data_IF_255323270564
#
_entry.id   IF_255323270564
#
_cell.length_a   1.000
_cell.length_b   1.000
_cell.length_c   1.000
_cell.angle_alpha   90.00
_cell.angle_beta   90.00
_cell.angle_gamma   90.00
#
_symmetry.space_group_name_H-M   'P 1'
#
loop_
_entity.id
_entity.type
_entity.pdbx_description
1 polymer ?
#
# COMPACT_ATOMS: atom_id res chain seq x y z
N UNK A 1 37.71 10.69 -16.22
CA UNK A 1 36.38 10.35 -15.55
C UNK A 1 37.08 10.93 -14.08
N UNK A 2 36.08 11.73 -13.15
CA UNK A 2 36.82 12.06 -11.92
C UNK A 2 35.52 11.44 -11.23
N UNK A 3 36.33 9.89 -10.27
CA UNK A 3 35.31 9.33 -9.37
C UNK A 3 34.55 10.32 -8.66
N UNK A 4 33.19 10.51 -8.17
CA UNK A 4 32.67 11.08 -6.70
C UNK A 4 32.95 10.79 -5.90
N UNK A 5 33.27 11.58 -4.69
CA UNK A 5 33.63 11.06 -3.41
C UNK A 5 33.32 10.11 -3.22
N UNK A 6 33.37 9.25 -2.13
CA UNK A 6 33.13 7.86 -1.61
C UNK A 6 32.11 8.50 -0.61
N UNK A 7 31.62 9.77 0.11
CA UNK A 7 31.06 10.32 0.99
C UNK A 7 29.15 10.24 0.11
N UNK A 8 29.45 10.93 -1.32
CA UNK A 8 28.39 10.91 -2.55
C UNK A 8 28.35 9.47 -2.59
N UNK A 9 28.87 8.61 -2.57
CA UNK A 9 28.43 7.56 -3.02
C UNK A 9 27.74 6.86 -1.93
N UNK A 10 27.81 6.91 -0.32
CA UNK A 10 27.37 6.15 0.91
C UNK A 10 25.98 7.23 0.88
N UNK A 11 25.93 8.46 0.92
CA UNK A 11 24.78 9.03 0.66
C UNK A 11 23.66 8.40 -0.23
N UNK A 12 24.13 8.17 -1.24
CA UNK A 12 23.47 7.87 -2.54
C UNK A 12 22.74 6.84 -2.63
N UNK A 13 23.82 5.52 -1.88
CA UNK A 13 23.29 4.46 -1.68
C UNK A 13 22.20 4.01 -0.13
N UNK A 14 22.25 5.41 0.23
CA UNK A 14 21.29 5.15 1.75
C UNK A 14 20.30 5.99 1.01
N UNK A 15 20.18 6.87 0.12
CA UNK A 15 18.73 7.20 0.42
C UNK A 15 17.97 6.35 -0.69
N UNK A 16 18.63 5.18 -1.61
CA UNK A 16 18.42 4.64 -2.49
C UNK A 16 17.22 3.29 -1.50
N UNK A 17 17.69 3.04 -0.52
CA UNK A 17 17.66 1.86 0.59
C UNK A 17 16.16 2.53 1.04
N UNK A 18 15.78 3.72 0.98
CA UNK A 18 14.79 4.32 1.80
C UNK A 18 13.76 4.46 1.26
N UNK A 19 13.98 4.42 -0.60
CA UNK A 19 12.81 4.70 -1.49
C UNK A 19 12.80 3.23 -1.77
N UNK A 20 13.33 2.74 -1.58
CA UNK A 20 13.21 0.59 -2.49
C UNK A 20 12.35 0.27 -0.36
N UNK A 21 12.68 0.67 0.40
CA UNK A 21 11.95 0.52 1.70
C UNK A 21 10.22 1.18 1.34
N UNK A 22 10.18 2.23 1.23
CA UNK A 22 9.12 3.16 1.25
C UNK A 22 8.11 2.77 0.31
N UNK A 23 8.86 2.47 -0.92
CA UNK A 23 7.68 1.57 -1.98
C UNK A 23 7.50 0.29 -1.85
N UNK A 24 8.24 -0.51 -1.38
CA UNK A 24 7.42 -1.32 -0.65
C UNK A 24 6.07 -1.51 0.12
N UNK A 25 6.35 -0.70 1.18
CA UNK A 25 5.23 -0.19 2.08
C UNK A 25 4.30 -0.14 1.60
N UNK A 26 4.49 0.94 0.57
CA UNK A 26 3.55 1.82 -0.30
C UNK A 26 2.71 0.30 -1.09
N UNK A 27 3.35 -0.40 -1.77
CA UNK A 27 2.72 -1.26 -2.12
C UNK A 27 2.06 -2.40 -1.35
N UNK A 28 2.66 -2.84 0.03
CA UNK A 28 1.82 -3.40 1.11
C UNK A 28 0.28 -2.20 1.49
N UNK A 29 0.74 -1.08 1.79
CA UNK A 29 -0.51 -0.33 1.81
C UNK A 29 -0.57 -0.19 3.19
N UNK A 30 -0.68 -0.90 4.15
CA UNK A 30 -0.88 -1.36 5.61
C UNK A 30 -0.17 -1.88 6.63
N UNK A 31 0.29 -1.39 7.58
CA UNK A 31 1.47 -1.41 8.37
C UNK A 31 0.94 -1.83 9.90
N UNK A 32 0.87 -3.27 10.19
CA UNK A 32 0.11 -3.51 11.52
C UNK A 32 0.87 -3.02 12.66
N UNK A 33 0.40 -2.25 13.11
CA UNK A 33 0.85 -1.91 14.85
C UNK A 33 0.82 -3.02 15.59
N UNK A 34 2.10 -3.78 15.88
CA UNK A 34 1.97 -5.09 16.95
C UNK A 34 2.26 -4.18 18.64
N UNK A 35 1.38 -5.06 19.26
CA UNK A 35 2.00 -4.60 20.83
C UNK A 35 2.39 -6.34 21.53
N UNK A 36 3.09 -6.40 21.69
CA UNK A 36 3.33 -8.11 22.17
C UNK A 36 4.25 -8.01 23.81
N UNK A 37 3.14 -8.97 24.36
CA UNK A 37 3.97 -9.27 25.95
C UNK A 37 4.81 -10.18 26.12
N UNK A 38 4.52 -10.90 25.03
CA UNK A 38 5.13 -12.51 25.19
C UNK A 38 5.75 -12.76 23.70
N UNK A 39 6.77 -12.60 24.00
CA UNK A 39 7.91 -12.69 22.64
C UNK A 39 7.32 -13.99 21.76
N UNK A 40 6.88 -15.03 22.55
CA UNK A 40 6.58 -16.14 21.81
C UNK A 40 5.80 -16.31 20.78
N UNK A 41 4.50 -15.60 21.05
CA UNK A 41 3.87 -15.20 19.84
C UNK A 41 4.28 -14.58 19.34
N UNK A 42 5.30 -13.71 19.15
CA UNK A 42 5.52 -12.80 17.96
C UNK A 42 5.35 -13.85 16.42
N UNK A 43 6.32 -15.02 16.68
CA UNK A 43 6.21 -15.58 15.20
C UNK A 43 4.74 -16.18 14.25
N UNK A 44 3.91 -16.58 15.73
CA UNK A 44 2.42 -16.76 15.03
C UNK A 44 2.02 -15.63 14.53
N UNK A 45 1.67 -14.93 15.36
CA UNK A 45 1.27 -13.02 14.63
C UNK A 45 1.75 -12.42 13.02
N UNK A 46 3.15 -12.92 13.15
CA UNK A 46 3.86 -12.58 12.27
C UNK A 46 3.14 -13.48 10.67
N UNK A 47 2.94 -14.28 11.21
CA UNK A 47 2.57 -15.84 10.05
C UNK A 47 1.01 -15.80 10.10
N UNK A 48 0.46 -15.09 10.82
CA UNK A 48 -1.21 -14.55 10.90
C UNK A 48 -1.42 -14.15 9.75
N UNK A 49 -1.02 -12.49 9.97
CA UNK A 49 -0.49 -11.62 9.07
C UNK A 49 -0.30 -11.76 7.89
N UNK A 50 1.04 -12.58 7.04
CA UNK A 50 1.11 -12.82 5.87
C UNK A 50 0.18 -14.07 5.55
N UNK A 51 -0.71 -14.93 6.41
CA UNK A 51 -2.05 -15.72 5.72
C UNK A 51 -3.01 -14.68 5.37
N UNK A 52 -3.11 -13.57 5.97
CA UNK A 52 -4.02 -12.20 6.08
C UNK A 52 -3.42 -11.42 4.55
N UNK A 53 -2.35 -11.93 3.76
CA UNK A 53 -1.87 -11.32 3.17
C UNK A 53 -0.67 -10.09 3.02
N UNK A 54 -0.72 -9.33 4.46
CA UNK A 54 0.20 -8.27 5.15
C UNK A 54 1.62 -8.83 5.43
N UNK A 55 2.55 -8.60 4.64
CA UNK A 55 4.05 -8.93 4.76
C UNK A 55 4.75 -7.93 5.41
N UNK A 56 3.85 -6.82 6.37
CA UNK A 56 4.72 -5.73 7.59
C UNK A 56 4.27 -6.07 8.24
N UNK A 57 4.94 -5.47 9.25
CA UNK A 57 4.74 -5.31 11.16
C UNK A 57 5.45 -4.11 11.70
N UNK A 58 4.85 -3.43 12.02
CA UNK A 58 5.60 -2.08 13.19
C UNK A 58 5.43 -3.31 14.91
N UNK A 59 6.70 -3.94 15.06
CA UNK A 59 6.71 -3.85 16.29
C UNK A 59 6.98 -3.08 17.22
N UNK A 60 5.90 -2.81 17.99
CA UNK A 60 6.73 -1.59 19.31
C UNK A 60 7.19 -1.64 20.24
N UNK A 61 8.20 -0.97 21.03
CA UNK A 61 9.15 -0.70 22.03
C UNK A 61 7.88 -0.38 23.28
N UNK A 62 6.53 -0.57 23.25
CA UNK A 62 6.07 -0.37 24.82
C UNK A 62 6.55 -1.60 25.88
N UNK A 63 6.86 -2.62 25.63
CA UNK A 63 7.27 -3.60 26.22
C UNK A 63 8.82 -4.44 26.08
N UNK A 64 8.61 -4.42 27.51
CA UNK A 64 10.05 -5.80 27.50
C UNK A 64 10.50 -6.89 26.42
N UNK A 65 9.21 -7.22 25.66
CA UNK A 65 9.66 -8.64 24.95
C UNK A 65 9.62 -7.97 23.59
N UNK A 66 9.56 -6.68 22.95
CA UNK A 66 9.77 -5.89 21.83
C UNK A 66 11.26 -6.39 20.58
N UNK A 67 12.27 -6.68 21.58
CA UNK A 67 13.24 -6.71 20.98
C UNK A 67 13.82 -8.22 20.52
N UNK A 68 13.53 -9.06 21.26
CA UNK A 68 13.03 -10.91 21.49
C UNK A 68 11.96 -11.24 20.54
N UNK A 69 11.00 -9.74 20.47
CA UNK A 69 9.80 -10.71 18.75
C UNK A 69 9.91 -10.28 18.10
N UNK A 70 10.83 -9.13 17.83
CA UNK A 70 11.39 -8.91 16.52
C UNK A 70 12.73 -9.58 16.06
N UNK A 71 13.63 -9.85 17.00
CA UNK A 71 14.90 -11.03 16.06
C UNK A 71 13.62 -12.51 16.09
N UNK A 72 12.93 -13.25 17.00
CA UNK A 72 12.14 -14.47 16.35
C UNK A 72 11.24 -14.25 15.51
N UNK A 73 10.94 -13.09 14.81
CA UNK A 73 10.01 -12.84 13.50
C UNK A 73 11.69 -12.60 12.56
N UNK A 74 12.14 -12.03 12.72
CA UNK A 74 13.10 -12.23 11.60
C UNK A 74 14.12 -13.19 11.45
N UNK A 75 14.29 -14.16 12.05
CA UNK A 75 14.66 -15.44 12.21
C UNK A 75 13.36 -16.28 11.35
N UNK A 76 12.36 -16.59 11.78
CA UNK A 76 11.46 -17.68 11.22
C UNK A 76 10.64 -16.94 10.47
N UNK A 77 10.55 -15.46 10.22
CA UNK A 77 9.83 -14.62 8.76
C UNK A 77 10.34 -13.83 8.13
N UNK A 78 11.51 -14.47 7.22
CA UNK A 78 12.37 -13.75 6.23
C UNK A 78 12.12 -12.85 5.36
N UNK A 79 10.49 -12.95 4.85
CA UNK A 79 10.15 -12.20 3.88
C UNK A 79 9.26 -11.50 4.35
N UNK A 80 9.03 -11.03 5.82
CA UNK A 80 8.28 -10.10 6.37
C UNK A 80 9.17 -8.70 6.58
N UNK A 81 8.67 -7.28 6.17
CA UNK A 81 8.90 -6.41 6.63
C UNK A 81 9.09 -6.08 7.63
N UNK A 82 9.63 -6.04 8.61
CA UNK A 82 9.69 -5.59 9.99
C UNK A 82 10.24 -4.43 10.48
N UNK A 83 9.47 -3.57 11.28
CA UNK A 83 10.13 -2.54 11.63
C UNK A 83 9.89 -2.70 12.94
N UNK A 84 10.34 -1.62 13.70
CA UNK A 84 10.28 -1.24 14.82
C UNK A 84 9.10 0.44 15.55
N UNK A 85 8.63 0.12 16.18
CA UNK A 85 7.84 1.06 16.51
C UNK A 85 8.05 1.99 18.26
N UNK A 86 7.66 3.15 17.99
CA UNK A 86 7.32 3.46 19.41
C UNK A 86 9.09 3.69 20.25
N UNK A 87 9.97 4.28 18.85
CA UNK A 87 11.14 3.85 19.30
C UNK A 87 11.70 5.07 19.92
N UNK A 88 11.86 5.55 20.96
CA UNK A 88 12.28 7.39 21.90
C UNK A 88 14.00 7.61 21.96
N UNK A 89 14.81 6.59 21.77
CA UNK A 89 16.10 6.74 22.32
C UNK A 89 16.83 5.82 21.20
N UNK A 90 18.25 6.57 20.82
CA UNK A 90 19.55 5.46 20.34
C UNK A 90 19.68 4.74 20.15
N UNK A 91 19.50 4.09 21.52
CA UNK A 91 20.25 2.79 22.11
C UNK A 91 18.68 1.71 21.90
N UNK A 92 17.42 2.19 21.82
CA UNK A 92 16.05 1.00 21.10
C UNK A 92 16.58 1.40 19.61
N UNK A 93 16.81 1.99 18.88
CA UNK A 93 17.17 2.06 17.58
C UNK A 93 18.41 0.91 17.23
N UNK A 94 19.69 1.18 18.10
CA UNK A 94 20.68 -0.18 18.03
C UNK A 94 20.22 -1.55 18.14
N UNK A 95 18.92 -1.75 19.70
CA UNK A 95 18.48 -2.95 19.87
C UNK A 95 17.46 -3.35 18.86
N UNK A 96 16.62 -2.61 18.26
CA UNK A 96 15.69 -2.98 17.31
C UNK A 96 16.57 -3.31 16.14
N UNK A 97 17.37 -3.07 15.66
CA UNK A 97 18.21 -3.00 14.13
C UNK A 97 19.16 -4.34 14.60
N UNK A 98 19.54 -4.48 16.12
CA UNK A 98 20.66 -5.72 15.86
C UNK A 98 19.43 -7.18 16.17
N UNK A 99 18.27 -6.77 16.40
CA UNK A 99 17.26 -7.69 16.47
C UNK A 99 16.33 -7.98 14.79
N UNK A 100 17.19 -7.42 14.04
CA UNK A 100 16.70 -7.71 13.09
C UNK A 100 15.52 -6.47 11.72
N UNK A 101 14.91 -5.82 12.59
CA UNK A 101 14.28 -4.54 12.10
C UNK A 101 14.63 -3.67 10.83
N UNK A 102 14.42 -3.71 9.97
CA UNK A 102 14.66 -2.74 8.76
C UNK A 102 14.06 -1.14 8.29
N UNK A 103 13.19 -1.05 9.82
CA UNK A 103 12.76 0.59 9.56
C UNK A 103 12.52 0.74 11.23
N UNK A 104 12.90 1.90 11.03
CA UNK A 104 12.16 2.57 12.59
C UNK A 104 11.06 3.63 11.78
N UNK A 105 10.10 4.04 13.56
CA UNK A 105 8.89 4.36 13.43
C UNK A 105 9.21 5.31 15.15
N UNK A 106 8.92 6.53 15.09
CA UNK A 106 8.72 6.65 16.10
C UNK A 106 7.52 7.61 16.11
N UNK A 107 6.93 8.20 18.05
CA UNK A 107 5.69 8.62 18.12
C UNK A 107 5.56 9.66 17.51
N UNK A 108 6.69 10.63 17.75
CA UNK A 108 7.20 12.23 17.59
C UNK A 108 8.24 12.17 16.99
N UNK A 109 8.61 13.61 16.78
CA UNK A 109 10.00 14.14 16.09
C UNK A 109 10.82 14.20 17.04
N UNK A 110 11.74 13.16 17.41
CA UNK A 110 12.93 13.52 18.17
C UNK A 110 14.42 13.57 17.50
N UNK A 111 14.94 14.60 17.59
CA UNK A 111 15.85 15.07 16.89
C UNK A 111 17.07 14.05 17.14
N UNK A 112 17.15 13.60 18.13
CA UNK A 112 18.61 12.80 18.54
C UNK A 112 18.46 11.24 17.79
N UNK A 113 16.96 10.67 17.56
CA UNK A 113 16.70 9.66 17.01
C UNK A 113 17.16 9.94 15.44
N UNK A 114 16.06 10.82 14.93
CA UNK A 114 16.44 11.22 13.22
C UNK A 114 17.55 11.17 13.25
N UNK A 115 18.29 12.11 13.85
CA UNK A 115 19.95 12.53 13.09
C UNK A 115 20.99 11.09 13.41
N UNK A 116 20.79 10.07 14.46
CA UNK A 116 21.32 8.93 14.66
C UNK A 116 20.95 7.96 13.56
N UNK A 117 19.77 8.07 12.88
CA UNK A 117 18.94 6.93 11.79
C UNK A 117 19.59 7.43 10.49
N UNK A 118 19.57 8.65 10.37
CA UNK A 118 19.63 9.56 8.77
C UNK A 118 21.41 9.00 8.74
N UNK A 119 21.93 9.33 10.13
CA UNK A 119 24.00 9.47 10.18
C UNK A 119 24.29 7.89 10.01
N UNK A 120 23.26 6.49 10.11
CA UNK A 120 23.90 5.58 10.45
C UNK A 120 22.95 4.78 9.28
N UNK A 121 22.29 5.71 8.05
CA UNK A 121 21.32 5.20 7.01
C UNK A 121 20.50 4.01 7.06
N UNK A 122 19.95 3.98 8.69
CA UNK A 122 18.80 3.55 9.28
C UNK A 122 17.65 3.97 8.40
N UNK A 123 16.59 3.42 7.73
CA UNK A 123 15.07 3.98 7.35
C UNK A 123 14.64 4.43 8.54
N UNK A 124 13.92 5.42 8.72
CA UNK A 124 13.18 5.83 9.54
C UNK A 124 11.89 6.87 9.07
N UNK A 125 10.68 6.29 9.56
CA UNK A 125 9.86 7.14 9.83
C UNK A 125 9.24 7.82 10.97
N UNK A 126 9.29 9.56 11.12
CA UNK A 126 9.07 10.11 12.39
C UNK A 126 8.25 10.53 12.45
N UNK A 127 7.39 10.66 13.80
CA UNK A 127 6.36 10.84 14.01
C UNK A 127 6.21 12.41 13.65
N UNK A 128 5.12 13.09 12.85
CA UNK A 128 4.79 14.64 12.86
C UNK A 128 3.39 15.45 13.30
N UNK A 129 3.02 15.81 13.40
CA UNK A 129 1.65 15.91 13.89
C UNK A 129 1.59 18.15 13.53
N UNK A 130 2.34 18.70 13.05
CA UNK A 130 2.58 19.99 12.87
C UNK A 130 3.97 20.48 12.00
N UNK A 131 3.31 21.61 11.47
CA UNK A 131 4.56 21.67 10.80
C UNK A 131 5.58 22.12 10.65
N UNK A 132 6.13 22.26 12.37
CA UNK A 132 7.81 22.60 12.94
C UNK A 132 7.98 20.80 12.45
N UNK A 133 7.30 20.00 12.83
CA UNK A 133 7.82 18.72 13.04
C UNK A 133 7.91 18.08 11.51
N UNK A 134 7.34 18.66 10.75
CA UNK A 134 7.37 17.93 9.08
C UNK A 134 8.66 19.39 8.60
N UNK A 135 9.03 20.51 9.05
CA UNK A 135 10.22 21.19 8.62
C UNK A 135 11.03 20.44 8.96
N UNK A 136 11.40 20.08 10.20
CA UNK A 136 12.56 19.30 10.89
C UNK A 136 13.00 17.87 10.01
N UNK A 137 11.43 17.70 9.75
CA UNK A 137 12.00 15.94 9.19
C UNK A 137 12.66 16.53 7.65
N UNK A 138 12.51 17.61 7.07
CA UNK A 138 12.55 18.04 5.83
C UNK A 138 13.77 18.10 5.10
N UNK A 139 14.36 19.58 6.79
CA UNK A 139 15.76 19.39 6.77
C UNK A 139 16.69 18.39 7.01
N UNK A 140 16.22 17.24 7.92
CA UNK A 140 16.83 16.06 7.47
C UNK A 140 16.99 15.17 6.42
N UNK A 141 16.33 15.94 5.36
CA UNK A 141 16.07 14.73 3.86
C UNK A 141 15.14 13.74 3.76
N UNK A 142 13.84 13.94 4.62
CA UNK A 142 13.12 12.88 4.74
C UNK A 142 11.71 13.52 4.40
N UNK A 143 11.52 12.85 3.50
CA UNK A 143 10.10 13.00 2.89
C UNK A 143 8.86 12.14 3.22
N UNK A 144 8.97 11.34 4.36
CA UNK A 144 7.66 10.62 4.42
C UNK A 144 7.69 10.68 6.34
N UNK A 145 6.74 10.78 6.61
CA UNK A 145 5.97 11.45 8.12
C UNK A 145 5.47 10.44 8.68
N UNK A 146 5.28 9.97 9.76
CA UNK A 146 3.98 9.32 10.19
C UNK A 146 2.94 10.67 10.96
N UNK A 147 1.72 10.54 10.72
CA UNK A 147 1.00 11.00 10.92
C UNK A 147 0.19 11.04 12.23
N UNK A 148 0.27 11.15 13.08
CA UNK A 148 -0.04 10.25 14.77
C UNK A 148 -0.40 11.17 16.19
N UNK A 149 -1.57 11.11 16.45
CA UNK A 149 -2.57 10.06 16.22
C UNK A 149 -3.44 10.35 15.20
N UNK A 150 -4.01 10.45 14.47
CA UNK A 150 -4.22 10.25 12.96
C UNK A 150 -6.02 10.80 12.93
N UNK A 151 -6.74 10.33 13.70
CA UNK A 151 -8.66 10.52 13.92
C UNK A 151 -8.56 11.39 14.79
N UNK A 152 -7.39 11.76 16.55
CA UNK A 152 -7.40 12.66 17.11
C UNK A 152 -6.99 14.46 16.65
N UNK A 153 -6.07 13.91 15.84
CA UNK A 153 -5.26 14.91 15.03
C UNK A 153 -6.11 15.49 13.72
N UNK A 154 -7.16 15.43 13.83
CA UNK A 154 -8.44 15.98 12.33
C UNK A 154 -8.37 15.45 11.17
N UNK A 155 -7.59 14.17 11.13
CA UNK A 155 -7.93 12.64 10.15
C UNK A 155 -7.72 13.35 8.77
N UNK A 156 -8.21 12.45 7.69
CA UNK A 156 -8.19 13.46 6.17
C UNK A 156 -8.08 14.88 6.03
N UNK A 157 -8.68 15.52 6.70
CA UNK A 157 -8.73 16.74 6.42
C UNK A 157 -8.08 17.69 6.84
N UNK A 158 -7.16 17.17 8.28
CA UNK A 158 -5.71 18.03 8.48
C UNK A 158 -4.70 17.14 7.74
N UNK A 159 -4.81 16.48 7.18
CA UNK A 159 -3.72 15.59 6.24
C UNK A 159 -3.43 16.76 5.50
N UNK A 160 -4.71 16.61 4.42
CA UNK A 160 -5.05 17.87 3.35
C UNK A 160 -4.35 18.85 3.40
N UNK A 161 -4.93 19.80 4.40
CA UNK A 161 -4.27 20.74 4.65
C UNK A 161 -2.96 21.30 5.19
N UNK A 162 -2.07 19.65 5.53
CA UNK A 162 -0.39 20.13 5.84
C UNK A 162 0.05 19.68 4.80
N UNK A 163 -0.27 19.02 3.71
CA UNK A 163 0.10 18.53 2.21
C UNK A 163 0.63 19.93 1.38
N UNK A 164 -0.87 20.84 1.79
CA UNK A 164 -0.93 22.00 0.84
C UNK A 164 0.47 22.85 0.80
N UNK A 165 1.27 23.30 1.49
CA UNK A 165 2.61 23.60 1.32
C UNK A 165 3.80 22.96 0.78
N UNK A 166 3.96 21.81 1.40
CA UNK A 166 4.59 20.46 1.25
C UNK A 166 4.56 19.52 -0.20
N UNK A 167 4.81 20.18 -1.48
CA UNK A 167 4.54 19.31 -2.08
C UNK A 167 5.07 18.08 -2.61
N UNK A 168 6.02 17.74 -1.95
CA UNK A 168 7.09 16.00 -2.22
C UNK A 168 6.70 15.85 -0.58
N UNK A 169 5.71 16.04 -0.18
CA UNK A 169 5.70 15.11 1.82
C UNK A 169 4.86 14.15 1.63
N UNK A 170 5.05 13.03 1.71
CA UNK A 170 4.16 11.63 1.97
C UNK A 170 4.05 11.49 3.21
N UNK A 171 3.07 10.70 3.52
CA UNK A 171 2.42 10.73 5.03
C UNK A 171 2.27 8.86 5.39
N UNK A 172 2.38 8.52 6.15
CA UNK A 172 2.00 7.09 7.12
C UNK A 172 1.06 7.39 8.33
N UNK A 173 -0.44 7.67 7.94
CA UNK A 173 -1.45 8.01 9.06
C UNK A 173 -1.23 7.19 9.74
N UNK A 174 -1.31 6.72 11.40
CA UNK A 174 -1.76 5.72 12.40
C UNK A 174 -2.48 6.35 13.39
N UNK A 175 -3.32 5.70 14.05
CA UNK A 175 -4.06 6.03 15.42
C UNK A 175 -5.51 6.27 14.75
N UNK A 176 -6.36 5.61 15.19
CA UNK A 176 -8.19 5.45 15.41
C UNK A 176 -7.98 5.30 13.78
N UNK A 177 -7.11 4.33 13.26
CA UNK A 177 -7.33 3.74 11.98
C UNK A 177 -7.79 2.55 11.73
N UNK A 178 -8.91 1.93 11.31
CA UNK A 178 -9.92 0.84 11.09
C UNK A 178 -10.46 0.73 9.84
N UNK A 179 -11.29 -0.49 9.23
CA UNK A 179 -11.66 -0.91 8.07
C UNK A 179 -12.80 0.16 7.60
N UNK A 180 -13.32 0.94 8.71
CA UNK A 180 -14.33 1.61 8.16
C UNK A 180 -13.78 2.82 7.21
N UNK A 181 -12.75 3.41 7.45
CA UNK A 181 -11.87 4.77 7.32
C UNK A 181 -10.57 4.90 6.19
N UNK A 182 -10.45 2.90 6.18
CA UNK A 182 -8.97 2.79 5.57
C UNK A 182 -9.00 3.35 4.11
N UNK A 183 -9.98 3.49 3.95
CA UNK A 183 -10.05 3.60 2.12
C UNK A 183 -10.33 4.97 1.55
N UNK A 184 -10.50 6.09 2.60
CA UNK A 184 -10.71 7.33 3.09
C UNK A 184 -9.34 8.06 2.77
N UNK A 185 -8.90 7.22 4.05
CA UNK A 185 -7.08 7.40 3.83
C UNK A 185 -6.37 7.55 3.03
N UNK A 186 -6.36 6.01 2.44
CA UNK A 186 -5.70 5.48 1.08
C UNK A 186 -6.04 6.40 -0.05
N UNK A 187 -7.14 6.59 -0.12
CA UNK A 187 -7.98 7.97 -1.25
C UNK A 187 -6.73 8.84 -1.72
N UNK A 188 -6.27 9.69 -0.55
CA UNK A 188 -5.48 10.52 -0.44
C UNK A 188 -4.24 10.08 -0.97
N UNK A 189 -3.78 10.71 -2.19
CA UNK A 189 -2.57 10.39 -3.26
C UNK A 189 -1.13 10.28 -2.62
N UNK A 190 -1.25 11.25 -1.27
CA UNK A 190 0.38 11.35 -0.46
C UNK A 190 0.30 10.53 0.98
N UNK A 191 -0.72 9.63 1.44
CA UNK A 191 -0.69 8.68 1.93
C UNK A 191 -0.13 7.55 0.90
N UNK A 192 1.03 6.98 1.99
CA UNK A 192 1.56 5.90 1.29
C UNK A 192 1.62 4.51 1.81
N UNK A 193 1.14 4.46 3.27
CA UNK A 193 0.51 3.30 3.79
C UNK A 193 -0.50 4.21 4.96
N UNK A 194 -1.29 2.88 5.47
CA UNK A 194 -1.68 3.50 7.16
C UNK A 194 -1.69 2.43 8.09
N UNK A 195 -0.87 3.06 8.94
CA UNK A 195 -0.66 2.21 10.20
C UNK A 195 -2.50 1.37 11.41
N UNK A 196 -2.26 0.76 11.84
CA UNK A 196 -3.13 0.51 12.59
C UNK A 196 -3.03 -1.23 13.41
N UNK A 197 -3.64 -0.80 14.15
CA UNK A 197 -3.54 -2.06 15.19
C UNK A 197 -5.42 -2.90 15.01
N UNK A 198 -5.97 -2.56 14.23
CA UNK A 198 -7.30 -3.62 14.36
C UNK A 198 -7.12 -4.67 14.20
N UNK A 199 -6.71 -5.13 13.34
CA UNK A 199 -6.24 -6.75 13.09
C UNK A 199 -5.34 -6.82 14.01
N UNK A 200 -5.14 -6.54 14.61
CA UNK A 200 -3.57 -7.64 15.55
C UNK A 200 -4.04 -7.26 17.36
N UNK A 201 -5.65 -7.09 17.32
CA UNK A 201 -6.48 -7.05 18.81
C UNK A 201 -5.52 -7.81 20.05
N UNK A 202 -5.39 -7.29 21.50
CA UNK A 202 -4.95 -7.79 22.61
C UNK A 202 -5.51 -9.29 22.85
N UNK A 203 -7.09 -8.80 22.76
CA UNK A 203 -7.37 -10.49 22.97
C UNK A 203 -7.16 -11.40 21.69
N UNK A 204 -7.34 -11.24 20.89
CA UNK A 204 -7.48 -12.47 19.81
C UNK A 204 -5.62 -12.50 20.00
N UNK A 205 -4.16 -11.83 20.22
CA UNK A 205 -3.17 -12.38 20.53
C UNK A 205 -3.11 -13.02 21.89
N UNK A 206 -3.92 -12.57 22.85
CA UNK A 206 -3.70 -13.53 24.54
C UNK A 206 -4.21 -14.74 24.24
N UNK A 207 -5.78 -15.01 23.35
CA UNK A 207 -6.23 -16.11 23.14
C UNK A 207 -5.74 -17.04 22.06
N UNK A 208 -4.75 -16.57 21.54
CA UNK A 208 -3.65 -17.09 20.80
C UNK A 208 -4.78 -17.59 19.09
N UNK A 209 -5.51 -16.51 19.35
CA UNK A 209 -6.71 -16.70 17.91
C UNK A 209 -5.64 -16.02 16.97
N UNK A 210 -5.10 -16.71 16.29
CA UNK A 210 -4.10 -16.63 14.75
C UNK A 210 -4.94 -16.79 13.60
N UNK A 211 -5.73 -17.42 13.30
CA UNK A 211 -7.13 -17.27 12.50
C UNK A 211 -7.76 -16.14 12.24
N UNK A 212 -8.31 -15.72 13.78
CA UNK A 212 -8.95 -14.10 13.81
C UNK A 212 -7.89 -13.18 13.43
N UNK A 213 -6.94 -12.92 13.58
CA UNK A 213 -5.96 -12.45 12.85
C UNK A 213 -5.67 -11.92 11.91
N UNK A 214 -5.29 -13.59 10.86
CA UNK A 214 -5.67 -13.75 9.93
C UNK A 214 -6.87 -13.03 8.53
N UNK A 215 -7.75 -13.50 9.22
CA UNK A 215 -9.02 -13.28 8.87
C UNK A 215 -9.21 -11.13 8.53
N UNK A 216 -8.84 -10.83 9.99
CA UNK A 216 -9.12 -9.77 9.95
C UNK A 216 -8.26 -8.49 8.96
N UNK A 217 -6.65 -9.60 8.67
CA UNK A 217 -6.10 -8.89 7.93
C UNK A 217 -6.05 -9.44 6.57
N UNK A 218 -6.51 -10.57 5.73
CA UNK A 218 -7.32 -10.27 4.93
C UNK A 218 -8.53 -9.44 4.72
N UNK A 219 -9.49 -8.95 5.30
CA UNK A 219 -10.74 -8.20 5.01
C UNK A 219 -9.98 -6.45 4.87
N UNK A 220 -8.67 -6.47 5.83
CA UNK A 220 -8.09 -5.11 5.66
C UNK A 220 -7.96 -4.80 4.05
N UNK A 221 -6.84 -6.21 3.37
CA UNK A 221 -6.53 -6.22 2.29
C UNK A 221 -7.32 -5.77 1.25
N UNK A 222 -8.64 -6.57 1.22
CA UNK A 222 -10.17 -6.27 0.57
C UNK A 222 -10.47 -5.38 0.44
N UNK A 223 -10.48 -4.58 1.80
CA UNK A 223 -11.39 -3.00 1.41
C UNK A 223 -10.24 -2.12 1.48
N UNK A 224 -8.93 -2.88 1.53
CA UNK A 224 -7.94 -1.60 0.77
C UNK A 224 -7.66 -1.54 -0.70
N UNK A 225 -7.93 -3.04 -1.56
CA UNK A 225 -8.06 -3.21 -3.06
C UNK A 225 -9.36 -2.38 -3.05
N UNK A 226 -10.62 -2.50 -3.03
CA UNK A 226 -11.77 -2.46 -3.21
C UNK A 226 -11.81 -3.23 -4.83
N UNK A 227 -11.62 -4.15 -4.82
CA UNK A 227 -12.31 -4.62 -6.13
C UNK A 227 -14.19 -4.77 -6.76
N UNK A 228 -14.20 -4.33 -7.85
CA UNK A 228 -15.36 -4.13 -7.94
C UNK A 228 -15.33 -4.14 -9.79
N UNK A 229 -16.52 -5.10 -10.84
CA UNK A 229 -16.80 -4.77 -12.17
C UNK A 229 -17.12 -3.81 -11.90
N UNK A 230 -15.84 -2.86 -12.87
CA UNK A 230 -16.32 -1.85 -13.64
C UNK A 230 -17.26 -1.76 -15.17
N UNK A 231 -16.38 -2.46 -15.80
CA UNK A 231 -17.31 -2.69 -17.53
C UNK A 231 -17.07 -4.31 -17.73
N UNK A 232 -17.88 -4.47 -18.27
CA UNK A 232 -17.47 -5.47 -19.36
C UNK A 232 -17.69 -5.27 -20.91
N UNK A 233 -16.46 -5.84 -21.75
CA UNK A 233 -16.05 -5.47 -23.12
C UNK A 233 -16.37 -6.45 -23.88
N UNK A 234 -17.36 -6.27 -25.26
CA UNK A 234 -17.69 -7.28 -26.30
C UNK A 234 -17.36 -7.11 -27.30
N UNK A 235 -15.98 -7.91 -27.83
CA UNK A 235 -15.68 -8.45 -28.66
C UNK A 235 -16.63 -8.01 -30.18
N UNK A 236 -15.86 -7.28 -31.26
CA UNK A 236 -16.60 -7.40 -32.13
C UNK A 236 -15.20 -6.78 -33.34
N UNK A 237 -15.93 -7.65 -34.87
CA UNK A 237 -15.08 -8.09 -36.24
C UNK A 237 -14.99 -6.49 -36.44
N UNK A 238 -15.50 -5.67 -36.42
CA UNK A 238 -15.55 -4.29 -37.06
C UNK A 238 -16.64 -3.12 -36.40
N UNK A 239 -16.81 -2.12 -36.80
CA UNK A 239 -17.39 -0.58 -36.49
C UNK A 239 -18.69 -0.57 -36.52
N UNK A 240 -19.11 -1.37 -37.57
CA UNK A 240 -20.49 -1.60 -38.00
C UNK A 240 -21.53 -2.28 -37.03
N UNK A 241 -20.64 -3.42 -36.85
CA UNK A 241 -21.36 -4.51 -35.45
C UNK A 241 -21.43 -3.84 -34.11
N UNK A 242 -20.27 -2.98 -34.04
CA UNK A 242 -20.13 -2.08 -32.64
C UNK A 242 -21.54 -1.33 -32.79
N UNK A 243 -21.58 -0.65 -33.54
CA UNK A 243 -22.37 0.50 -33.87
C UNK A 243 -23.64 -0.08 -34.07
N UNK A 244 -23.97 -1.35 -34.69
CA UNK A 244 -25.58 -2.40 -34.97
C UNK A 244 -25.69 -2.51 -32.83
N UNK A 245 -24.48 -3.34 -32.35
CA UNK A 245 -24.78 -3.87 -31.38
C UNK A 245 -25.35 -2.68 -30.19
N UNK A 246 -24.50 -1.79 -30.02
CA UNK A 246 -24.29 -0.65 -28.74
C UNK A 246 -26.19 0.07 -29.70
N UNK A 247 -26.60 0.44 -30.45
CA UNK A 247 -27.86 0.88 -30.76
C UNK A 247 -28.93 -0.31 -30.31
N UNK A 248 -28.88 -1.56 -30.50
CA UNK A 248 -29.99 -2.73 -30.44
C UNK A 248 -29.71 -2.54 -28.90
N UNK A 249 -28.58 -2.62 -27.86
CA UNK A 249 -28.91 -2.03 -26.37
C UNK A 249 -29.38 -0.77 -26.03
N UNK A 250 -29.25 0.31 -26.67
CA UNK A 250 -29.86 1.60 -26.23
C UNK A 250 -31.11 1.33 -26.84
N UNK A 251 -31.84 0.32 -27.60
CA UNK A 251 -33.49 0.72 -28.45
C UNK A 251 -34.36 -0.54 -27.10
N UNK A 252 -33.35 -1.66 -26.75
CA UNK A 252 -33.35 -2.48 -25.47
C UNK A 252 -33.77 -1.70 -24.11
N UNK A 253 -32.78 -1.35 -23.92
CA UNK A 253 -32.83 -0.80 -22.14
C UNK A 253 -32.30 0.42 -22.41
N UNK A 254 -32.70 1.39 -23.39
CA UNK A 254 -32.76 2.44 -22.91
C UNK A 254 -31.34 3.52 -22.51
N UNK A 255 -30.20 2.49 -22.84
CA UNK A 255 -28.56 2.88 -22.50
C UNK A 255 -28.10 4.16 -23.08
N UNK A 256 -27.85 4.75 -22.88
CA UNK A 256 -27.30 5.94 -23.85
C UNK A 256 -25.73 5.97 -24.21
N UNK A 257 -25.51 6.15 -25.56
CA UNK A 257 -24.34 5.67 -26.11
C UNK A 257 -23.11 6.86 -26.06
N UNK A 258 -21.99 6.44 -25.59
CA UNK A 258 -20.98 7.17 -25.56
C UNK A 258 -20.10 6.33 -26.33
N UNK A 259 -19.79 7.58 -27.49
CA UNK A 259 -19.04 7.17 -28.26
C UNK A 259 -17.38 7.05 -28.38
N UNK A 260 -16.53 6.79 -28.26
CA UNK A 260 -14.52 6.27 -28.44
C UNK A 260 -14.19 6.60 -29.79
N UNK A 261 -12.85 6.42 -29.54
CA UNK A 261 -12.11 6.13 -30.86
C UNK A 261 -12.15 4.77 -31.08
N UNK A 262 -12.29 3.97 -30.13
CA UNK A 262 -11.97 2.39 -30.19
C UNK A 262 -13.16 1.87 -29.16
N UNK A 263 -14.07 2.38 -28.64
CA UNK A 263 -15.32 1.45 -29.02
C UNK A 263 -16.39 2.87 -28.72
N UNK A 264 -17.89 1.55 -28.39
CA UNK A 264 -18.86 2.82 -27.59
C UNK A 264 -19.24 2.03 -26.20
N UNK A 265 -19.36 3.01 -25.71
CA UNK A 265 -19.85 2.61 -23.80
C UNK A 265 -21.72 2.79 -24.20
N UNK A 266 -22.56 1.25 -24.36
CA UNK A 266 -23.75 1.70 -23.97
C UNK A 266 -24.04 1.57 -22.48
N UNK A 267 -23.74 2.43 -21.79
CA UNK A 267 -24.18 2.95 -20.38
C UNK A 267 -22.58 2.82 -19.63
N UNK A 268 -22.70 3.33 -18.62
CA UNK A 268 -20.75 3.25 -18.10
C UNK A 268 -20.34 1.11 -17.86
N UNK A 269 -21.30 0.38 -17.53
CA UNK A 269 -20.84 -0.94 -17.34
C UNK A 269 -20.88 -2.28 -18.72
N UNK A 270 -21.27 -1.45 -19.75
CA UNK A 270 -20.74 -2.23 -21.42
C UNK A 270 -20.04 -1.46 -22.20
N UNK A 271 -19.40 -1.80 -22.56
CA UNK A 271 -18.29 -1.49 -23.52
C UNK A 271 -18.81 -2.34 -24.63
N UNK A 272 -18.93 -1.49 -26.01
CA UNK A 272 -18.93 -2.12 -27.07
C UNK A 272 -18.02 -1.93 -28.41
N UNK A 273 -16.83 -3.10 -28.75
CA UNK A 273 -15.91 -2.44 -29.30
C UNK A 273 -15.69 -2.92 -30.66
N UNK A 274 -15.20 -2.36 -30.98
CA UNK A 274 -15.52 -1.48 -32.66
C UNK A 274 -14.08 -2.98 -33.45
N UNK A 275 -13.27 -3.50 -32.48
CA UNK A 275 -12.27 -3.83 -33.07
C UNK A 275 -12.16 -5.46 -32.09
N UNK A 276 -10.95 -6.46 -32.33
CA UNK A 276 -10.95 -7.20 -31.34
C UNK A 276 -10.19 -6.81 -30.09
N UNK A 277 -10.21 -6.67 -28.73
CA UNK A 277 -9.26 -6.85 -27.75
C UNK A 277 -9.21 -7.89 -26.88
N UNK A 278 -8.21 -8.55 -26.24
CA UNK A 278 -7.80 -9.25 -25.79
C UNK A 278 -8.98 -9.76 -25.00
N UNK A 279 -8.82 -11.28 -24.54
CA UNK A 279 -10.17 -12.39 -24.63
C UNK A 279 -10.79 -13.14 -26.01
N UNK A 280 -11.21 -14.12 -25.51
CA UNK A 280 -12.03 -15.03 -26.31
C UNK A 280 -13.49 -14.29 -27.07
N UNK A 281 -14.06 -13.80 -25.80
CA UNK A 281 -15.35 -13.32 -25.66
C UNK A 281 -15.39 -11.89 -25.33
N UNK A 282 -14.20 -11.30 -25.11
CA UNK A 282 -14.22 -9.59 -24.84
C UNK A 282 -13.12 -9.60 -23.34
N UNK A 283 -13.25 -8.60 -22.81
CA UNK A 283 -12.81 -8.20 -22.09
C UNK A 283 -13.53 -7.97 -20.11
N UNK A 284 -13.19 -7.88 -19.31
CA UNK A 284 -14.26 -7.56 -17.47
C UNK A 284 -13.07 -6.98 -17.06
N UNK A 285 -12.96 -5.69 -17.02
CA UNK A 285 -12.37 -4.48 -16.01
C UNK A 285 -12.89 -4.51 -14.74
N UNK A 286 -11.52 -4.93 -13.91
CA UNK A 286 -12.06 -5.05 -12.80
C UNK A 286 -11.28 -3.79 -11.98
N UNK A 287 -12.02 -2.74 -11.47
CA UNK A 287 -11.72 -1.53 -10.76
C UNK A 287 -11.00 -1.52 -9.32
N UNK A 288 -10.39 -0.78 -9.23
CA UNK A 288 -9.48 -1.17 -7.66
C UNK A 288 -8.71 0.25 -7.45
N UNK A 289 -8.69 0.26 -6.12
CA UNK A 289 -8.36 2.13 -5.59
C UNK A 289 -6.38 2.72 -6.34
N UNK A 290 -5.67 1.50 -6.41
CA UNK A 290 -4.42 1.27 -7.20
C UNK A 290 -3.53 0.05 -7.39
N UNK A 291 -3.64 0.40 -8.56
CA UNK A 291 -3.36 -0.80 -9.66
C UNK A 291 -2.25 -1.21 -9.19
N UNK A 292 -0.72 -0.52 -8.67
CA UNK A 292 0.27 -1.19 -8.00
C UNK A 292 0.31 -1.57 -6.97
N UNK A 293 -0.72 -1.38 -6.54
CA UNK A 293 -0.75 -2.11 -4.73
C UNK A 293 -1.81 -3.37 -5.65
N UNK A 294 -3.09 -3.61 -6.43
CA UNK A 294 -3.74 -4.53 -6.37
C UNK A 294 -2.25 -5.70 -6.96
N UNK A 295 -1.90 -5.05 -8.21
CA UNK A 295 -0.94 -5.92 -8.77
C UNK A 295 0.07 -6.76 -8.00
N UNK A 296 0.63 -5.98 -6.87
CA UNK A 296 1.88 -6.62 -5.95
C UNK A 296 0.61 -7.29 -4.76
N UNK A 297 -0.11 -7.54 -4.29
CA UNK A 297 -1.27 -8.47 -3.98
C UNK A 297 -1.33 -9.67 -4.55
N UNK A 298 -1.49 -9.36 -5.91
CA UNK A 298 -2.56 -10.46 -7.05
C UNK A 298 -1.31 -11.51 -7.27
N UNK A 299 -0.02 -10.57 -7.57
CA UNK A 299 1.05 -11.80 -7.80
C UNK A 299 1.33 -12.41 -6.21
N UNK A 300 1.28 -12.00 -4.81
CA UNK A 300 1.50 -13.25 -4.01
C UNK A 300 0.72 -14.02 -4.04
N UNK A 301 -0.80 -13.96 -4.97
CA UNK A 301 -1.35 -14.98 -5.29
C UNK A 301 -1.17 -16.25 -6.68
N UNK A 302 0.29 -15.94 -6.95
CA UNK A 302 0.27 -16.61 -8.43
C UNK A 302 -0.01 -15.59 -9.09
N UNK A 303 -0.84 -14.98 -9.81
CA UNK A 303 -1.45 -13.76 -11.06
C UNK A 303 -0.56 -13.81 -11.79
N UNK A 304 -0.39 -13.42 -13.10
CA UNK A 304 0.72 -12.82 -13.85
C UNK A 304 -0.39 -12.18 -14.40
N UNK A 305 0.64 -10.92 -14.64
CA UNK A 305 0.47 -9.92 -15.43
C UNK A 305 1.22 -9.59 -16.76
N UNK A 306 0.36 -8.82 -17.84
CA UNK A 306 0.75 -8.76 -18.98
C UNK A 306 1.49 -7.29 -19.29
N UNK A 307 2.89 -7.22 -18.97
CA UNK A 307 3.91 -6.43 -18.69
C UNK A 307 3.73 -4.79 -19.74
N UNK A 308 3.39 -5.73 -21.47
CA UNK A 308 3.33 -4.83 -22.38
C UNK A 308 1.88 -3.83 -22.62
N UNK A 309 0.96 -4.50 -21.68
CA UNK A 309 -0.75 -3.77 -21.87
C UNK A 309 -0.77 -2.78 -20.93
N UNK A 310 0.10 -2.71 -19.92
CA UNK A 310 0.98 -1.43 -19.32
C UNK A 310 0.22 0.55 -19.75
N UNK A 311 -0.81 0.88 -19.17
CA UNK A 311 -0.90 2.16 -19.61
C UNK A 311 -0.72 2.76 -18.09
N UNK A 312 -0.56 3.79 -18.67
CA UNK A 312 -0.18 5.12 -17.35
C UNK A 312 -0.45 6.40 -17.67
N UNK A 313 -0.66 6.97 -16.69
CA UNK A 313 -1.45 8.51 -16.77
C UNK A 313 -0.49 9.49 -15.83
N UNK A 314 0.18 10.45 -15.74
CA UNK A 314 1.09 11.24 -14.74
C UNK A 314 1.87 10.55 -13.76
N UNK A 315 2.70 9.62 -14.73
CA UNK A 315 3.78 8.40 -14.09
C UNK A 315 2.65 7.56 -12.98
N UNK A 316 1.26 7.33 -13.10
CA UNK A 316 0.42 6.11 -12.34
C UNK A 316 0.11 4.93 -13.27
N UNK A 317 0.15 3.92 -12.84
CA UNK A 317 -0.16 2.90 -13.59
C UNK A 317 -1.94 2.69 -13.47
N UNK A 318 -2.32 3.00 -14.45
CA UNK A 318 -3.83 3.14 -14.97
C UNK A 318 -4.65 1.78 -15.16
N UNK A 319 -4.08 0.87 -16.09
CA UNK A 319 -4.49 -0.32 -15.89
C UNK A 319 -3.26 -1.23 -16.79
N UNK A 320 -3.77 -2.46 -16.51
CA UNK A 320 -2.93 -3.99 -17.32
C UNK A 320 -3.39 -4.73 -17.00
N UNK A 321 -3.43 -5.68 -18.03
CA UNK A 321 -4.19 -7.07 -18.30
C UNK A 321 -3.32 -8.35 -17.25
N UNK A 322 -4.63 -9.01 -16.92
CA UNK A 322 -3.99 -10.33 -16.36
C UNK A 322 -3.49 -11.32 -17.65
N UNK A 323 -2.25 -12.32 -17.66
CA UNK A 323 -2.03 -13.17 -18.79
C UNK A 323 -3.32 -14.29 -18.91
N UNK A 324 -3.75 -14.64 -17.99
CA UNK A 324 -4.51 -15.31 -18.44
C UNK A 324 -5.85 -15.15 -18.94
N UNK A 325 -6.99 -15.70 -19.37
CA UNK A 325 -8.37 -15.82 -19.34
C UNK A 325 -9.00 -16.17 -18.52
N UNK A 326 -10.10 -16.05 -18.22
CA UNK A 326 -10.80 -16.88 -17.34
C UNK A 326 -12.35 -17.04 -18.05
N UNK A 327 -12.73 -18.25 -19.05
CA UNK A 327 -14.08 -17.99 -19.17
C UNK A 327 -14.00 -17.77 -20.46
N UNK A 328 -12.87 -17.51 -21.37
CA UNK A 328 -12.91 -16.74 -22.47
C UNK A 328 -12.77 -15.38 -21.91
N UNK A 329 -13.25 -14.74 -21.48
CA UNK A 329 -12.23 -13.16 -20.93
C UNK A 329 -11.59 -12.83 -20.37
N UNK A 330 -10.97 -11.75 -21.45
CA UNK A 330 -9.45 -11.56 -20.25
C UNK A 330 -10.15 -10.50 -19.23
N UNK A 331 -9.13 -10.51 -18.45
CA UNK A 331 -9.61 -9.80 -17.51
C UNK A 331 -8.30 -8.63 -17.35
N UNK A 332 -8.74 -7.48 -16.52
CA UNK A 332 -7.77 -6.19 -16.84
C UNK A 332 -8.11 -5.61 -15.31
N UNK A 333 -7.32 -4.86 -14.74
CA UNK A 333 -6.91 -3.89 -13.26
C UNK A 333 -7.14 -2.74 -14.02
N UNK A 334 -8.14 -1.67 -13.43
CA UNK A 334 -8.53 -0.66 -13.72
C UNK A 334 -8.19 0.54 -12.77
N UNK A 335 -7.44 1.62 -12.87
CA UNK A 335 -7.60 2.50 -11.41
C UNK A 335 -8.80 3.46 -11.27
N UNK A 336 -10.03 3.63 -10.33
CA UNK A 336 -10.79 4.12 -10.51
C UNK A 336 -10.23 6.18 -10.07
#
# INVERSE_FOLDING_TARGET
>A
MVTAPEEYKDKSKKVKAMNELLNKISKIGIVPVVVLEDANKAVSVAKALQKGGIDCAEVTFRTAAAEEAIQNIARECPDMLLGAGTVLTTAQVDAAVRAGAQFIVTPGYNPDVVNYCVSKGIPIVPGCMDTNAIEMALAAGLDTVKFFPAEQAGGVKMLKALAGPYVNLHFMPTGGINKDNLAEYLAFKKVVACGGSWMVKKDLIENDDYDGIAQLAQEAVMRMLDFRVVHVGINNSSREEEDGQAKRIEEIFGFAQDKHSASTFASAGIEVCGKRFPGTHGHIAIGTSDCERAMYHLQKKGVLFDEETKKYKNGRLLSIYLKEEIGGFAFHLVEK
#
